data_IF_774618553001
#
_entry.id   IF_774618553001
#
_cell.length_a   1.000
_cell.length_b   1.000
_cell.length_c   1.000
_cell.angle_alpha   90.00
_cell.angle_beta   90.00
_cell.angle_gamma   90.00
#
_symmetry.space_group_name_H-M   'P 1'
#
loop_
_entity.id
_entity.type
_entity.pdbx_description
1 polymer ?
#
# COMPACT_ATOMS: atom_id res chain seq x y z
N UNK A 1 51.31 32.70 42.11
CA UNK A 1 51.03 31.28 42.26
C UNK A 1 49.58 31.45 41.60
N UNK A 2 48.97 31.25 40.56
CA UNK A 2 47.48 31.31 39.70
C UNK A 2 47.57 29.27 39.72
N UNK A 3 47.15 29.17 40.76
CA UNK A 3 46.50 27.44 40.56
C UNK A 3 45.05 27.26 39.20
N UNK A 4 45.43 26.57 37.98
CA UNK A 4 44.63 26.37 37.44
C UNK A 4 43.93 25.41 37.59
N UNK A 5 42.78 25.70 37.86
CA UNK A 5 41.73 24.25 38.31
C UNK A 5 41.48 24.24 37.08
N UNK A 6 41.69 22.68 36.47
CA UNK A 6 41.10 21.59 35.55
C UNK A 6 39.42 21.69 35.46
N UNK A 7 39.17 22.61 33.81
CA UNK A 7 37.80 22.54 33.51
C UNK A 7 37.73 21.02 32.68
N UNK A 8 38.11 19.86 33.70
CA UNK A 8 38.29 18.90 32.79
C UNK A 8 36.74 18.18 33.45
N UNK A 9 36.34 18.20 33.88
CA UNK A 9 35.00 17.23 34.52
C UNK A 9 33.43 18.44 33.82
N UNK A 10 33.41 19.34 33.32
CA UNK A 10 32.36 19.49 32.39
C UNK A 10 32.27 19.11 30.84
N UNK A 11 33.32 18.82 30.40
CA UNK A 11 33.25 18.87 29.08
C UNK A 11 33.01 16.74 29.17
N UNK A 12 33.54 16.13 29.99
CA UNK A 12 32.84 14.76 30.04
C UNK A 12 31.50 14.81 30.23
N UNK A 13 31.26 15.29 31.26
CA UNK A 13 29.86 15.29 31.50
C UNK A 13 28.43 15.77 30.82
N UNK A 14 29.22 16.87 29.36
CA UNK A 14 28.25 17.39 28.32
C UNK A 14 28.42 16.48 27.13
N UNK A 15 29.38 15.81 27.16
CA UNK A 15 29.71 14.60 26.30
C UNK A 15 29.08 13.07 26.03
N UNK A 16 29.00 13.15 28.06
CA UNK A 16 27.83 12.08 28.21
C UNK A 16 26.70 12.58 27.59
N UNK A 17 25.48 13.61 28.13
CA UNK A 17 24.38 14.68 27.80
C UNK A 17 24.37 14.17 26.13
N UNK A 18 25.00 14.40 25.60
CA UNK A 18 25.25 13.95 23.73
C UNK A 18 24.83 12.77 23.63
N UNK A 19 25.88 11.63 24.22
CA UNK A 19 25.18 10.53 23.68
C UNK A 19 24.39 10.05 24.20
N UNK A 20 23.58 10.65 25.01
CA UNK A 20 21.95 10.33 25.77
C UNK A 20 21.10 10.52 24.96
N UNK A 21 21.39 11.71 24.00
CA UNK A 21 20.24 12.02 23.20
C UNK A 21 19.84 10.83 21.75
N UNK A 22 18.55 10.29 22.61
CA UNK A 22 18.01 9.41 21.36
C UNK A 22 17.65 10.28 20.77
N UNK A 23 18.08 10.36 19.48
CA UNK A 23 17.86 10.42 17.98
C UNK A 23 16.17 9.55 17.80
N UNK A 24 15.06 10.21 17.85
CA UNK A 24 14.09 9.50 17.56
C UNK A 24 13.91 9.71 15.78
N UNK A 25 14.48 8.94 15.54
CA UNK A 25 14.67 8.91 13.79
C UNK A 25 12.91 8.57 13.84
N UNK A 26 12.15 9.37 12.70
CA UNK A 26 10.97 9.09 12.67
C UNK A 26 10.73 8.30 11.74
N UNK A 27 10.01 7.13 11.47
CA UNK A 27 10.11 5.89 10.73
C UNK A 27 9.02 6.43 9.53
N UNK A 28 9.84 6.71 8.20
CA UNK A 28 8.88 7.09 7.06
C UNK A 28 7.65 5.95 6.84
N UNK A 29 6.93 6.43 5.45
CA UNK A 29 5.76 5.73 4.96
C UNK A 29 5.30 5.70 4.08
N UNK A 30 4.40 5.07 3.05
CA UNK A 30 4.08 4.89 1.85
C UNK A 30 3.14 5.45 2.42
N UNK A 31 1.87 6.15 1.41
CA UNK A 31 0.86 6.12 1.51
C UNK A 31 0.27 5.70 -0.37
N UNK A 32 -0.78 4.59 -0.62
CA UNK A 32 -1.23 3.45 -1.41
C UNK A 32 -2.46 4.02 -1.46
N UNK A 33 -3.07 4.80 -2.16
CA UNK A 33 -4.12 5.14 -3.05
C UNK A 33 -5.25 4.08 -3.19
N UNK A 34 -6.70 4.43 -3.71
CA UNK A 34 -7.84 3.53 -3.87
C UNK A 34 -7.60 3.38 -5.17
N UNK A 35 -9.12 2.77 -5.28
CA UNK A 35 -9.55 2.84 -6.85
C UNK A 35 -9.71 4.13 -7.13
N UNK A 36 -10.06 4.60 -8.90
CA UNK A 36 -10.25 6.05 -8.82
C UNK A 36 -9.59 7.19 -8.54
N UNK A 37 -8.52 7.14 -7.79
CA UNK A 37 -7.66 7.93 -7.32
C UNK A 37 -5.67 8.40 -7.98
N UNK A 38 -5.41 9.10 -7.55
CA UNK A 38 -3.82 9.27 -8.09
C UNK A 38 -3.25 10.00 -7.03
N UNK A 39 -2.01 10.34 -6.49
CA UNK A 39 -1.02 11.09 -5.61
C UNK A 39 -0.92 12.56 -5.79
N UNK A 40 -1.49 12.99 -6.89
CA UNK A 40 -0.94 14.55 -7.78
C UNK A 40 -2.87 14.77 -7.80
N UNK A 41 -3.76 14.19 -7.58
CA UNK A 41 -4.96 14.45 -6.83
C UNK A 41 -4.92 15.58 -5.29
N UNK A 42 -5.44 16.45 -5.21
CA UNK A 42 -5.67 17.17 -3.92
C UNK A 42 -5.68 16.34 -3.12
N UNK A 43 -7.11 15.21 -2.86
CA UNK A 43 -7.12 14.76 -1.85
C UNK A 43 -6.40 13.82 -1.58
N UNK A 44 -5.52 12.85 -2.20
CA UNK A 44 -4.14 12.07 -1.45
C UNK A 44 -3.15 12.60 -1.29
N UNK A 45 -2.55 13.94 -1.79
CA UNK A 45 -1.69 14.74 -1.25
C UNK A 45 -1.87 15.35 0.05
N UNK A 46 -3.49 15.49 0.10
CA UNK A 46 -3.70 16.46 1.42
C UNK A 46 -3.58 15.12 2.70
N UNK A 47 -4.21 14.08 1.86
CA UNK A 47 -4.36 12.71 2.72
C UNK A 47 -3.01 12.61 3.46
N UNK A 48 -1.76 12.31 2.50
CA UNK A 48 -0.41 11.74 2.82
C UNK A 48 0.16 12.99 3.57
N UNK A 49 -0.10 14.47 3.67
CA UNK A 49 0.33 15.22 4.14
C UNK A 49 -0.05 15.82 5.54
N UNK A 50 -1.42 15.57 5.79
CA UNK A 50 -2.08 15.24 7.11
C UNK A 50 -1.51 14.48 8.23
N UNK A 51 -1.22 13.09 7.63
CA UNK A 51 -0.15 11.73 7.82
C UNK A 51 1.09 12.29 8.62
N UNK A 52 1.72 12.73 7.54
CA UNK A 52 3.00 13.20 8.20
C UNK A 52 2.73 14.40 9.03
N UNK A 53 2.26 15.35 9.05
CA UNK A 53 2.00 16.61 10.67
C UNK A 53 1.52 15.91 11.54
N UNK A 54 0.59 15.29 11.50
CA UNK A 54 0.08 13.62 12.77
C UNK A 54 1.26 13.48 13.58
N UNK A 55 2.05 12.47 12.11
CA UNK A 55 2.76 11.83 13.09
C UNK A 55 4.25 12.11 13.41
N UNK A 56 4.57 12.98 12.80
CA UNK A 56 5.96 13.80 12.82
C UNK A 56 6.73 12.73 11.52
N UNK A 57 6.10 11.81 11.00
CA UNK A 57 7.44 11.03 10.01
C UNK A 57 6.77 11.46 8.82
N UNK A 58 8.18 11.48 8.07
CA UNK A 58 7.77 11.49 6.18
C UNK A 58 7.20 10.75 6.06
N UNK A 59 6.28 11.32 4.81
CA UNK A 59 5.22 10.71 4.10
C UNK A 59 5.35 10.79 2.45
N UNK A 60 5.12 9.36 1.93
CA UNK A 60 5.26 9.48 0.19
C UNK A 60 4.23 8.72 -0.20
N UNK A 61 3.32 9.77 -1.09
CA UNK A 61 2.51 8.79 -1.42
C UNK A 61 3.02 8.30 -3.14
N UNK A 62 3.07 6.99 -3.07
CA UNK A 62 3.45 6.38 -4.51
C UNK A 62 2.23 5.71 -5.44
N UNK A 63 2.80 7.07 -6.13
CA UNK A 63 1.82 6.56 -7.56
C UNK A 63 2.00 5.36 -8.54
N UNK A 64 0.85 5.11 -9.01
CA UNK A 64 1.43 3.85 -10.01
C UNK A 64 0.43 3.81 -11.95
N UNK A 65 1.90 3.92 -12.11
CA UNK A 65 1.34 4.10 -13.19
C UNK A 65 0.89 5.81 -13.67
N UNK A 66 -0.66 5.63 -14.35
CA UNK A 66 -1.47 6.65 -14.91
C UNK A 66 -2.13 7.05 -13.54
N UNK A 67 -1.52 6.76 -12.28
CA UNK A 67 -2.77 6.91 -11.07
C UNK A 67 -4.46 6.24 -11.40
N UNK A 68 -5.41 7.21 -11.43
CA UNK A 68 -6.86 7.00 -11.83
C UNK A 68 -6.87 5.94 -12.46
N UNK A 69 -6.57 5.74 -14.02
CA UNK A 69 -6.80 5.13 -15.09
C UNK A 69 -6.01 3.81 -14.46
N UNK A 70 -5.13 3.99 -14.26
CA UNK A 70 -3.94 2.21 -14.06
C UNK A 70 -4.63 1.33 -12.52
N UNK A 71 -5.35 2.39 -11.81
CA UNK A 71 -6.06 1.93 -10.85
C UNK A 71 -7.06 1.24 -11.00
N UNK A 72 -8.03 1.03 -12.26
CA UNK A 72 -8.87 0.63 -12.95
C UNK A 72 -8.33 -0.83 -13.71
N UNK A 73 -7.34 -0.48 -14.57
CA UNK A 73 -7.31 -0.83 -16.04
C UNK A 73 -5.77 -1.79 -15.84
N UNK A 74 -4.83 -1.44 -14.61
CA UNK A 74 -4.04 -2.11 -14.35
C UNK A 74 -4.02 -3.36 -13.60
N UNK A 75 -4.00 -4.86 -14.17
CA UNK A 75 -3.80 -5.96 -12.70
C UNK A 75 -2.86 -5.36 -11.46
N UNK A 76 -3.92 -6.40 -10.49
CA UNK A 76 -3.23 -6.04 -9.05
C UNK A 76 -1.47 -6.46 -9.04
N UNK A 77 -1.23 -7.66 -9.66
CA UNK A 77 0.24 -7.84 -9.50
C UNK A 77 1.04 -6.84 -10.49
N UNK A 78 0.65 -6.24 -11.47
CA UNK A 78 1.30 -5.13 -12.17
C UNK A 78 1.27 -4.07 -11.49
N UNK A 79 0.56 -3.46 -10.59
CA UNK A 79 0.69 -2.32 -10.00
C UNK A 79 1.52 -2.49 -8.33
N UNK A 80 1.52 -3.93 -7.73
CA UNK A 80 2.91 -4.21 -7.15
C UNK A 80 4.17 -4.34 -7.11
N UNK A 81 4.36 -5.06 -8.51
CA UNK A 81 5.70 -4.85 -9.21
C UNK A 81 5.94 -3.58 -9.97
N UNK A 82 5.39 -2.13 -9.92
CA UNK A 82 5.78 -1.27 -10.36
C UNK A 82 5.92 -0.16 -8.70
N UNK A 83 4.84 -0.83 -7.35
CA UNK A 83 5.38 0.17 -6.12
C UNK A 83 6.93 -0.66 -5.55
N UNK A 84 6.63 -2.15 -6.19
CA UNK A 84 7.91 -2.33 -5.41
C UNK A 84 9.56 -1.97 -6.23
N UNK A 85 9.52 -1.75 -7.56
CA UNK A 85 10.24 -1.10 -7.85
C UNK A 85 10.76 -0.09 -7.66
N UNK A 86 9.84 0.72 -7.48
CA UNK A 86 9.79 2.59 -6.89
C UNK A 86 10.41 1.88 -5.49
N UNK A 87 9.75 1.38 -4.57
CA UNK A 87 10.31 1.33 -2.68
C UNK A 87 11.98 1.28 -2.86
N UNK A 88 12.21 0.26 -4.11
CA UNK A 88 13.66 -0.37 -4.24
C UNK A 88 14.06 1.13 -4.26
N UNK A 89 14.21 1.78 -5.38
CA UNK A 89 15.06 3.29 -5.57
C UNK A 89 14.81 3.99 -4.82
N UNK A 90 14.13 4.17 -3.75
CA UNK A 90 14.16 5.28 -2.84
C UNK A 90 14.58 5.51 -1.71
N UNK A 91 15.65 5.97 -1.51
CA UNK A 91 16.71 6.07 -0.52
C UNK A 91 16.38 6.27 0.68
N UNK A 92 15.25 6.88 1.15
CA UNK A 92 14.29 7.02 2.28
C UNK A 92 13.63 6.24 3.12
N UNK A 93 13.65 4.95 2.24
CA UNK A 93 13.10 4.20 2.82
C UNK A 93 14.03 2.84 2.79
N UNK A 94 15.02 3.07 2.74
CA UNK A 94 16.24 1.96 2.69
C UNK A 94 16.81 1.15 4.61
N UNK A 95 16.08 2.08 5.37
CA UNK A 95 16.51 1.80 6.64
C UNK A 95 15.14 0.97 7.43
N UNK A 96 13.87 1.00 5.63
CA UNK A 96 12.89 0.06 6.41
C UNK A 96 11.57 1.27 6.41
N UNK A 97 10.29 1.34 6.89
CA UNK A 97 8.98 1.97 6.03
C UNK A 97 8.34 1.12 6.75
N UNK A 98 7.09 1.94 7.03
CA UNK A 98 5.50 1.88 7.25
C UNK A 98 4.60 1.96 5.70
N UNK A 99 3.89 0.85 6.26
CA UNK A 99 2.74 1.46 4.66
C UNK A 99 1.34 1.93 5.41
N UNK A 100 1.03 2.67 4.61
CA UNK A 100 -0.45 3.22 4.98
C UNK A 100 -1.81 2.85 3.58
N UNK A 101 -1.96 1.29 3.26
CA UNK A 101 -3.52 1.58 2.69
C UNK A 101 -4.06 1.94 2.27
N UNK A 102 -5.10 2.76 1.25
CA UNK A 102 -6.69 2.73 1.47
C UNK A 102 -7.43 2.01 0.27
N UNK A 103 -8.86 1.40 0.95
CA UNK A 103 -9.47 1.17 0.01
C UNK A 103 -8.46 -0.22 -0.74
N UNK A 104 -8.89 0.26 -2.09
CA UNK A 104 -8.21 -0.68 -3.24
C UNK A 104 -6.54 -0.73 -3.30
N UNK A 105 -5.84 -0.03 -2.45
CA UNK A 105 -4.51 0.39 -2.62
C UNK A 105 -3.58 -0.89 -0.98
N UNK A 106 -4.57 -1.20 -0.61
CA UNK A 106 -4.66 -2.69 0.80
C UNK A 106 -4.02 -3.76 -0.20
N UNK A 107 -4.73 -3.86 -0.90
CA UNK A 107 -4.48 -5.35 -2.08
C UNK A 107 -2.98 -4.91 -2.78
N UNK A 108 -2.44 -4.05 -3.07
CA UNK A 108 -1.09 -3.76 -3.67
C UNK A 108 -0.57 -3.48 -2.42
N UNK A 109 -0.78 -3.04 -1.50
CA UNK A 109 0.16 -3.19 -0.44
C UNK A 109 0.61 -4.21 0.54
N UNK A 110 -0.52 -5.31 0.77
CA UNK A 110 -0.51 -6.77 0.31
C UNK A 110 0.97 -7.64 -0.02
N UNK A 111 -0.27 -7.08 -1.72
CA UNK A 111 1.22 -7.73 -2.48
C UNK A 111 2.37 -7.40 -2.51
N UNK A 112 2.67 -5.56 -1.89
CA UNK A 112 4.13 -5.74 -2.29
C UNK A 112 4.88 -6.14 -0.64
N UNK A 113 3.89 -6.43 0.34
CA UNK A 113 4.47 -7.06 1.40
C UNK A 113 4.79 -8.84 1.01
N UNK A 114 3.82 -9.24 0.67
CA UNK A 114 4.18 -10.69 0.45
C UNK A 114 5.16 -11.33 -1.41
N UNK A 115 5.44 -10.25 -2.43
CA UNK A 115 6.09 -10.84 -3.45
C UNK A 115 7.18 -10.05 -3.63
N UNK A 116 7.87 -8.73 -3.04
CA UNK A 116 8.85 -7.49 -3.28
C UNK A 116 10.31 -8.29 -2.71
N UNK A 117 10.75 -9.57 -3.48
CA UNK A 117 12.03 -9.87 -3.43
C UNK A 117 13.03 -8.88 -3.44
N UNK A 118 13.74 -8.80 -1.80
CA UNK A 118 14.83 -7.71 -2.07
C UNK A 118 14.62 -6.35 -1.75
N UNK A 119 13.31 -5.84 -1.42
CA UNK A 119 12.91 -4.74 -0.88
C UNK A 119 12.94 -3.97 0.32
N UNK A 120 13.21 -2.69 0.72
CA UNK A 120 13.43 -2.17 2.08
C UNK A 120 12.14 -2.89 2.93
N UNK A 121 12.67 -2.94 4.48
CA UNK A 121 12.41 -3.53 5.47
C UNK A 121 10.54 -2.86 5.78
N UNK A 122 9.83 -3.93 5.68
CA UNK A 122 8.29 -3.09 6.23
C UNK A 122 8.32 -3.28 7.68
N UNK A 123 7.73 -2.27 8.09
CA UNK A 123 7.76 -1.93 9.70
C UNK A 123 6.30 -2.05 10.81
N UNK A 124 5.57 -1.72 9.81
CA UNK A 124 3.96 -1.71 9.81
C UNK A 124 3.19 -1.22 8.77
N UNK A 125 1.79 -2.30 8.93
CA UNK A 125 1.35 -2.41 7.77
C UNK A 125 -0.11 -1.80 8.24
N UNK A 126 -0.58 -0.41 8.12
CA UNK A 126 -2.19 0.18 8.33
C UNK A 126 -2.50 0.01 7.09
N UNK A 127 -3.79 -0.95 7.73
CA UNK A 127 -5.06 -0.79 6.36
C UNK A 127 -6.41 -0.29 6.62
N UNK A 128 -6.43 1.31 5.82
CA UNK A 128 -7.43 1.72 6.52
C UNK A 128 -8.83 1.16 4.95
N UNK A 129 -9.81 0.95 5.52
CA UNK A 129 -10.98 0.51 4.35
C UNK A 129 -10.77 -1.11 3.24
N UNK A 130 -9.44 -1.54 4.04
CA UNK A 130 -9.08 -2.33 2.78
C UNK A 130 -10.09 -3.70 2.13
N UNK A 131 -10.42 -3.90 0.82
CA UNK A 131 -11.35 -5.19 0.89
C UNK A 131 -10.50 -6.37 0.68
N UNK A 132 -10.26 -6.85 1.66
CA UNK A 132 -8.46 -7.65 2.05
C UNK A 132 -9.53 -9.73 1.63
N UNK A 133 -10.76 -9.66 1.97
CA UNK A 133 -11.65 -10.93 1.50
C UNK A 133 -12.28 -10.53 0.11
N UNK A 134 -12.08 -9.30 -0.49
CA UNK A 134 -12.77 -8.70 -1.58
C UNK A 134 -13.88 -8.42 -1.69
N UNK A 135 -14.48 -8.37 -2.44
CA UNK A 135 -15.79 -7.50 -2.58
C UNK A 135 -17.14 -8.14 -3.16
N UNK A 136 -18.11 -8.12 -3.48
CA UNK A 136 -19.54 -8.93 -3.82
C UNK A 136 -19.91 -8.74 -4.84
N UNK A 137 -19.63 -7.22 -5.36
CA UNK A 137 -19.99 -6.39 -6.62
C UNK A 137 -19.03 -5.03 -6.83
N UNK A 138 -19.23 -4.86 -8.17
CA UNK A 138 -18.31 -4.20 -8.80
C UNK A 138 -18.16 -2.95 -8.54
N UNK A 139 -17.28 -1.93 -7.76
CA UNK A 139 -17.07 -0.44 -7.38
C UNK A 139 -17.88 0.12 -8.48
N UNK A 140 -18.75 1.01 -8.11
CA UNK A 140 -19.52 2.32 -8.38
C UNK A 140 -21.03 2.45 -9.55
N UNK A 141 -20.84 0.79 -9.24
CA UNK A 141 -21.98 0.71 -9.58
C UNK A 141 -23.40 0.99 -8.41
N UNK A 142 -23.84 2.18 -8.59
CA UNK A 142 -24.96 2.66 -7.53
C UNK A 142 -26.30 1.71 -7.61
N UNK A 143 -27.12 2.11 -7.02
CA UNK A 143 -28.84 1.36 -7.13
C UNK A 143 -29.34 1.95 -8.30
N UNK A 144 -30.13 0.49 -8.76
CA UNK A 144 -30.87 1.40 -10.44
C UNK A 144 -30.73 -0.69 -11.21
N UNK A 145 -32.04 -0.48 -11.96
CA UNK A 145 -32.19 -1.91 -12.89
C UNK A 145 -31.05 -1.96 -13.70
N UNK A 146 -30.75 -1.09 -14.27
CA UNK A 146 -29.74 -1.09 -15.38
C UNK A 146 -28.27 -1.51 -14.46
N UNK A 147 -27.73 -0.99 -13.00
CA UNK A 147 -27.20 -1.24 -12.80
C UNK A 147 -26.35 -2.85 -12.53
N UNK A 148 -27.71 -3.44 -11.66
CA UNK A 148 -27.96 -4.87 -12.02
C UNK A 148 -28.00 -5.71 -13.05
N UNK A 149 -28.31 -5.26 -14.42
CA UNK A 149 -28.13 -5.53 -15.10
C UNK A 149 -26.72 -5.83 -15.80
N UNK A 150 -26.35 -4.64 -15.59
CA UNK A 150 -24.59 -4.34 -15.85
C UNK A 150 -23.81 -5.40 -14.77
N UNK A 151 -23.79 -4.93 -13.56
CA UNK A 151 -23.50 -6.30 -12.90
C UNK A 151 -23.44 -7.71 -12.70
N UNK A 152 -24.74 -8.12 -13.08
CA UNK A 152 -25.02 -9.62 -14.13
C UNK A 152 -24.18 -10.23 -14.89
N UNK A 153 -24.15 -9.44 -16.13
CA UNK A 153 -22.84 -8.81 -16.90
C UNK A 153 -22.34 -9.48 -17.31
N UNK A 154 -21.50 -8.23 -16.02
CA UNK A 154 -20.12 -8.06 -15.46
C UNK A 154 -19.48 -9.68 -14.99
N UNK A 155 -20.71 -9.92 -14.27
CA UNK A 155 -20.28 -11.41 -13.14
C UNK A 155 -20.35 -12.57 -14.55
N UNK A 156 -20.53 -12.53 -15.04
CA UNK A 156 -20.88 -13.96 -16.35
C UNK A 156 -18.98 -13.68 -16.87
N UNK A 157 -18.31 -12.25 -17.20
CA UNK A 157 -17.56 -12.22 -17.87
C UNK A 157 -15.96 -12.24 -17.00
N UNK A 158 -16.37 -11.88 -15.56
CA UNK A 158 -15.28 -11.33 -14.54
C UNK A 158 -14.32 -12.10 -14.53
N UNK A 159 -14.29 -13.33 -14.59
CA UNK A 159 -13.62 -14.39 -14.67
C UNK A 159 -13.04 -15.04 -16.07
N UNK A 160 -13.28 -13.87 -17.02
CA UNK A 160 -12.37 -14.52 -18.17
C UNK A 160 -10.94 -14.29 -18.04
N UNK A 161 -9.87 -14.62 -18.87
CA UNK A 161 -8.60 -14.35 -18.51
C UNK A 161 -8.62 -13.08 -18.90
N UNK A 162 -8.82 -12.31 -20.35
CA UNK A 162 -9.00 -11.49 -20.77
C UNK A 162 -9.50 -9.58 -19.69
N UNK A 163 -10.22 -10.26 -18.88
CA UNK A 163 -11.03 -8.83 -17.76
C UNK A 163 -10.03 -9.78 -16.60
N UNK A 164 -9.57 -10.47 -16.23
CA UNK A 164 -8.45 -11.00 -15.26
C UNK A 164 -7.26 -10.04 -15.26
N UNK A 165 -6.53 -10.02 -16.36
CA UNK A 165 -5.81 -9.55 -16.70
C UNK A 165 -5.49 -8.03 -17.16
N UNK A 166 -6.58 -7.50 -17.33
CA UNK A 166 -7.10 -5.50 -17.36
C UNK A 166 -7.96 -4.97 -16.52
N UNK A 167 -8.61 -5.75 -15.65
CA UNK A 167 -9.39 -4.77 -14.89
C UNK A 167 -8.64 -5.39 -13.62
N UNK A 168 -8.67 -4.34 -13.10
CA UNK A 168 -7.91 -4.58 -11.35
C UNK A 168 -9.08 -4.98 -10.53
N UNK A 169 -10.08 -4.95 -10.27
CA UNK A 169 -11.21 -5.08 -9.30
C UNK A 169 -12.08 -6.25 -9.70
N UNK A 170 -11.18 -6.74 -10.90
CA UNK A 170 -11.71 -8.29 -11.34
C UNK A 170 -10.42 -9.06 -10.36
N UNK A 171 -9.25 -8.62 -9.98
CA UNK A 171 -8.37 -9.37 -8.99
C UNK A 171 -9.27 -9.96 -7.59
N UNK A 172 -9.87 -9.35 -7.52
CA UNK A 172 -10.64 -9.29 -5.65
C UNK A 172 -11.93 -9.06 -6.11
N UNK A 173 -13.21 -9.48 -7.00
CA UNK A 173 -14.34 -9.76 -6.94
C UNK A 173 -15.12 -10.82 -6.62
N UNK A 174 -15.37 -10.99 -5.21
CA UNK A 174 -15.98 -12.79 -5.21
C UNK A 174 -17.31 -12.62 -5.17
N UNK A 175 -17.47 -13.65 -6.29
CA UNK A 175 -19.59 -13.81 -6.51
C UNK A 175 -19.42 -15.00 -5.92
N UNK A 176 -20.18 -15.23 -4.55
CA UNK A 176 -20.30 -16.74 -4.06
C UNK A 176 -21.25 -17.26 -4.79
N UNK A 177 -22.02 -17.04 -5.73
CA UNK A 177 -23.48 -17.77 -6.37
C UNK A 177 -22.74 -18.85 -7.75
N UNK A 178 -21.52 -18.97 -7.62
CA UNK A 178 -21.33 -19.55 -8.82
C UNK A 178 -20.38 -20.65 -9.06
N UNK A 179 -20.82 -21.80 -10.12
CA UNK A 179 -20.06 -23.38 -9.83
C UNK A 179 -18.47 -23.00 -9.48
N UNK A 180 -18.29 -24.37 -9.48
CA UNK A 180 -17.03 -24.26 -9.00
C UNK A 180 -15.62 -24.48 -9.73
N UNK A 181 -15.52 -24.05 -11.00
CA UNK A 181 -14.67 -23.37 -11.80
C UNK A 181 -14.42 -22.23 -11.82
N UNK A 182 -15.77 -21.01 -10.85
CA UNK A 182 -15.24 -19.88 -10.34
C UNK A 182 -14.54 -19.89 -9.25
N UNK A 183 -15.15 -20.56 -8.47
CA UNK A 183 -14.36 -20.66 -6.92
C UNK A 183 -12.99 -21.42 -7.61
N UNK A 184 -12.33 -21.85 -8.13
CA UNK A 184 -10.67 -21.72 -8.55
C UNK A 184 -9.79 -21.29 -8.73
N UNK A 185 -10.74 -20.04 -9.78
CA UNK A 185 -10.16 -19.44 -10.66
C UNK A 185 -10.08 -18.16 -9.38
N UNK A 186 -10.77 -17.88 -8.71
CA UNK A 186 -10.60 -16.97 -7.35
C UNK A 186 -9.64 -17.51 -6.72
N UNK A 187 -10.03 -18.95 -6.19
CA UNK A 187 -8.81 -19.40 -5.25
C UNK A 187 -7.49 -19.40 -6.02
N UNK A 188 -7.39 -19.49 -7.43
CA UNK A 188 -5.85 -18.90 -7.98
C UNK A 188 -5.56 -17.49 -7.94
N UNK A 189 -6.41 -16.58 -8.05
CA UNK A 189 -6.29 -15.42 -7.85
C UNK A 189 -5.77 -15.03 -6.40
N UNK A 190 -6.65 -15.65 -5.23
CA UNK A 190 -6.12 -15.12 -3.87
C UNK A 190 -5.10 -16.09 -3.22
N UNK A 191 -4.74 -17.26 -3.94
CA UNK A 191 -3.38 -18.39 -3.73
C UNK A 191 -2.43 -17.41 -3.60
N UNK A 192 -2.24 -17.46 -5.50
CA UNK A 192 -1.57 -16.44 -5.74
C UNK A 192 -0.82 -15.29 -5.12
N UNK A 193 -1.96 -15.12 -4.26
CA UNK A 193 -2.30 -13.48 -3.48
C UNK A 193 -2.27 -13.74 -1.87
N UNK A 194 -2.18 -14.86 -1.29
CA UNK A 194 -2.22 -15.74 -0.12
C UNK A 194 -1.61 -17.29 0.31
N UNK A 195 -1.46 -17.95 -0.48
CA UNK A 195 -0.51 -19.12 -0.25
C UNK A 195 0.90 -19.08 -0.75
N UNK A 196 1.72 -18.40 -1.29
CA UNK A 196 2.62 -18.12 -1.63
C UNK A 196 3.73 -18.37 0.36
N UNK A 197 2.93 -18.99 1.15
CA UNK A 197 3.06 -18.97 2.67
C UNK A 197 3.24 -20.27 2.81
N UNK A 198 3.71 -21.81 2.22
CA UNK A 198 4.15 -22.67 2.38
C UNK A 198 5.44 -23.15 1.33
#
# INVERSE_FOLDING_TARGET
MFCMRKKRSGLAVALVFLALVQVSVSVPFIVLHGIAASCSQGKEANFTQLLTNLSGSPGYCIEVGNGKRDSWFMPLMKQTEIVCEKVKQMKELRQGYNIVGRSQGNLVARGLIEFCDGGPRVFNYISLAGPHAGISSVPLCGNGSLCEIADKLIKSEIYSDFIQNHLAPSNYLKIPTFRRIRIEKFITIYLKMFLSQI
#
